data_IF_618688008715
#
_entry.id   IF_618688008715
#
_cell.length_a   1.000
_cell.length_b   1.000
_cell.length_c   1.000
_cell.angle_alpha   90.00
_cell.angle_beta   90.00
_cell.angle_gamma   90.00
#
_symmetry.space_group_name_H-M   'P 1'
#
loop_
_entity.id
_entity.type
_entity.pdbx_description
1 polymer ?
#
# COMPACT_ATOMS: atom_id res chain seq x y z
N UNK A 1 21.09 21.74 -13.48
CA UNK A 1 21.68 22.26 -14.78
C UNK A 1 20.98 23.92 -15.01
N UNK A 2 20.11 23.60 -15.53
CA UNK A 2 19.62 24.98 -15.69
C UNK A 2 19.35 26.46 -14.68
N UNK A 3 19.59 25.98 -13.35
CA UNK A 3 20.26 27.02 -12.10
C UNK A 3 21.50 27.42 -12.21
N UNK A 4 22.53 26.22 -12.47
CA UNK A 4 24.04 26.65 -12.58
C UNK A 4 24.08 27.63 -13.91
N UNK A 5 23.81 28.04 -14.58
CA UNK A 5 23.80 28.52 -16.03
C UNK A 5 24.13 29.80 -15.44
N UNK A 6 22.54 30.40 -14.47
CA UNK A 6 22.61 31.59 -13.98
C UNK A 6 23.79 32.16 -13.15
N UNK A 7 24.73 31.35 -12.63
CA UNK A 7 25.77 31.63 -11.81
C UNK A 7 26.80 31.98 -12.71
N UNK A 8 26.29 32.76 -13.99
CA UNK A 8 27.89 32.99 -14.75
C UNK A 8 27.71 34.23 -15.06
N UNK A 9 27.15 35.38 -14.36
CA UNK A 9 26.97 36.49 -14.59
C UNK A 9 28.07 37.02 -13.98
N UNK A 10 28.86 38.18 -14.83
CA UNK A 10 30.34 38.86 -14.11
C UNK A 10 30.31 39.80 -13.04
N UNK A 11 29.00 40.45 -13.00
CA UNK A 11 29.15 41.77 -12.11
C UNK A 11 28.32 41.87 -10.98
N UNK A 12 27.12 40.69 -10.66
CA UNK A 12 26.03 40.51 -10.32
C UNK A 12 26.32 39.54 -8.69
N UNK A 13 26.16 40.04 -7.47
CA UNK A 13 25.93 39.30 -6.33
C UNK A 13 24.83 38.23 -6.92
N UNK A 14 25.24 36.36 -7.00
CA UNK A 14 24.23 36.00 -6.98
C UNK A 14 24.20 35.36 -5.88
N UNK A 15 22.65 35.00 -5.43
CA UNK A 15 22.42 34.30 -4.35
C UNK A 15 21.67 33.17 -4.26
N UNK A 16 22.06 32.04 -4.48
CA UNK A 16 21.22 30.93 -4.36
C UNK A 16 20.51 30.09 -3.39
N UNK A 17 19.46 29.74 -3.44
CA UNK A 17 18.44 29.57 -2.23
C UNK A 17 18.00 27.82 -2.63
N UNK A 18 18.27 26.91 -1.82
CA UNK A 18 17.66 25.59 -2.04
C UNK A 18 16.80 25.86 -1.06
N UNK A 19 15.89 25.21 -1.12
CA UNK A 19 14.83 24.62 -0.17
C UNK A 19 13.85 23.24 -0.45
N UNK A 20 14.00 22.19 0.86
CA UNK A 20 13.08 21.21 0.15
C UNK A 20 12.83 19.69 1.15
N UNK A 21 12.30 18.90 1.20
CA UNK A 21 12.47 17.97 2.07
C UNK A 21 13.78 16.99 1.38
N UNK A 22 14.29 15.93 2.16
CA UNK A 22 15.73 15.26 1.78
C UNK A 22 15.09 14.46 1.46
N UNK A 23 13.99 13.84 0.49
CA UNK A 23 13.56 12.86 0.11
C UNK A 23 13.98 12.00 -0.61
N UNK A 24 15.43 12.23 -1.32
CA UNK A 24 16.01 11.04 -2.14
C UNK A 24 17.72 11.61 -1.08
N UNK A 25 18.12 10.00 -1.14
CA UNK A 25 20.01 9.76 -1.06
C UNK A 25 20.33 10.12 -1.87
N UNK A 26 19.95 10.88 -3.34
CA UNK A 26 20.67 10.93 -4.21
C UNK A 26 20.30 11.78 -5.11
N UNK A 27 21.18 12.76 -6.17
CA UNK A 27 20.61 14.18 -6.63
C UNK A 27 21.45 14.86 -6.24
N UNK A 28 21.36 16.05 -7.08
CA UNK A 28 22.31 17.52 -7.01
C UNK A 28 21.87 18.22 -5.64
N UNK A 29 20.43 17.90 -4.81
CA UNK A 29 19.95 18.32 -3.80
C UNK A 29 21.09 17.57 -2.62
N UNK A 30 20.89 16.38 -2.72
CA UNK A 30 22.01 15.27 -1.72
C UNK A 30 23.44 15.81 -2.12
N UNK A 31 23.92 16.10 -2.93
CA UNK A 31 25.27 16.32 -3.14
C UNK A 31 25.42 17.75 -2.77
N UNK A 32 24.62 18.96 -2.35
CA UNK A 32 25.04 19.66 -1.78
C UNK A 32 25.29 19.62 -0.19
N UNK A 33 25.17 18.70 0.58
CA UNK A 33 25.11 18.26 1.99
C UNK A 33 26.14 17.21 1.59
N UNK A 34 26.76 16.34 0.35
CA UNK A 34 27.76 15.69 0.45
C UNK A 34 29.15 16.24 -0.16
N UNK A 35 29.22 16.29 -1.78
CA UNK A 35 30.00 16.23 -2.72
C UNK A 35 30.74 17.72 -2.28
N UNK A 36 29.82 18.65 -2.14
CA UNK A 36 29.94 20.19 -2.85
C UNK A 36 29.36 20.93 -1.52
N UNK A 37 29.64 20.59 -0.19
CA UNK A 37 29.52 20.48 1.47
C UNK A 37 29.85 22.29 1.55
N UNK A 38 31.47 22.37 1.18
CA UNK A 38 31.78 23.28 1.44
C UNK A 38 31.66 24.53 0.45
N UNK A 39 30.22 24.43 -0.38
CA UNK A 39 30.55 25.37 -1.13
C UNK A 39 28.98 26.13 -0.88
N UNK A 40 28.07 25.54 0.27
CA UNK A 40 26.64 25.83 0.33
C UNK A 40 26.87 26.43 1.78
N UNK A 41 26.09 27.15 2.04
CA UNK A 41 25.57 27.09 3.89
C UNK A 41 24.19 26.17 4.34
N UNK A 42 24.42 25.18 5.26
CA UNK A 42 23.48 24.42 5.89
C UNK A 42 22.73 25.01 7.11
N UNK A 43 21.32 25.01 6.43
CA UNK A 43 20.35 25.00 7.12
C UNK A 43 19.53 23.91 7.42
N UNK A 44 19.69 22.77 8.66
CA UNK A 44 18.70 22.32 9.10
C UNK A 44 17.80 22.21 10.26
N UNK A 45 16.71 22.04 9.49
CA UNK A 45 14.97 22.35 10.20
C UNK A 45 14.48 21.04 10.94
N UNK A 46 14.16 20.48 12.05
CA UNK A 46 13.46 19.63 12.53
C UNK A 46 12.16 20.65 12.62
N UNK A 47 10.76 19.83 11.87
CA UNK A 47 9.76 20.55 12.06
C UNK A 47 9.25 20.31 13.69
N UNK A 48 9.53 19.63 14.82
CA UNK A 48 9.28 19.57 15.77
C UNK A 48 10.01 21.14 16.36
N UNK A 49 10.53 21.66 16.17
CA UNK A 49 11.56 22.88 16.82
C UNK A 49 10.65 24.21 15.88
N UNK A 50 10.12 24.00 14.76
CA UNK A 50 9.42 25.30 13.95
C UNK A 50 8.22 25.77 14.13
N UNK A 51 8.32 27.08 14.55
CA UNK A 51 6.95 27.44 15.67
C UNK A 51 5.59 27.38 14.56
N UNK A 52 5.97 27.22 13.33
CA UNK A 52 4.82 27.57 12.19
C UNK A 52 3.65 25.72 11.75
N UNK A 53 4.29 24.58 12.61
CA UNK A 53 4.00 23.45 12.55
C UNK A 53 3.14 22.82 13.55
N UNK A 54 2.05 21.99 13.31
CA UNK A 54 0.80 20.95 13.97
C UNK A 54 1.86 19.99 14.59
N UNK A 55 1.81 20.82 16.08
CA UNK A 55 2.81 19.47 17.16
C UNK A 55 2.08 18.56 17.11
N UNK A 56 0.77 17.95 17.22
CA UNK A 56 -0.17 16.95 17.48
C UNK A 56 0.13 16.38 16.37
N UNK A 57 0.43 16.55 14.96
CA UNK A 57 0.15 16.07 13.92
C UNK A 57 1.72 15.22 14.27
N UNK A 58 2.75 15.77 14.01
CA UNK A 58 3.96 15.35 13.85
C UNK A 58 3.91 14.48 15.39
N UNK A 59 3.58 14.31 16.64
CA UNK A 59 3.56 13.24 17.38
C UNK A 59 3.11 12.29 16.81
N UNK A 60 1.50 12.00 16.21
CA UNK A 60 1.19 11.00 15.82
C UNK A 60 1.70 10.59 14.71
N UNK A 61 2.33 10.96 13.65
CA UNK A 61 3.49 10.56 12.57
C UNK A 61 4.51 9.88 13.16
N UNK A 62 4.71 10.44 14.04
CA UNK A 62 6.44 9.45 14.90
C UNK A 62 5.83 8.25 15.57
N UNK A 63 4.37 8.57 16.24
CA UNK A 63 3.60 7.44 16.62
C UNK A 63 3.42 5.86 15.87
N UNK A 64 2.90 6.46 14.56
CA UNK A 64 2.44 5.71 13.36
C UNK A 64 3.63 5.03 12.61
N UNK A 65 4.37 5.95 12.22
CA UNK A 65 5.74 5.61 11.20
C UNK A 65 6.74 5.15 12.16
N UNK A 66 7.13 5.12 13.62
CA UNK A 66 8.29 4.99 14.25
C UNK A 66 9.34 6.56 13.70
N UNK A 67 9.86 6.79 15.44
CA UNK A 67 10.86 7.50 15.10
C UNK A 67 12.25 7.68 13.90
N UNK A 68 12.53 6.03 13.94
CA UNK A 68 13.99 6.00 12.74
C UNK A 68 13.34 5.60 11.68
N UNK A 69 11.76 5.39 11.14
CA UNK A 69 11.39 5.24 9.87
C UNK A 69 12.03 6.88 8.79
N UNK A 70 12.27 6.05 7.61
CA UNK A 70 12.41 6.94 6.70
C UNK A 70 11.26 7.96 6.37
N UNK A 71 10.25 8.23 6.59
CA UNK A 71 8.84 8.90 7.08
C UNK A 71 9.40 9.93 7.80
N UNK A 72 9.35 9.22 9.02
CA UNK A 72 9.93 10.40 10.16
C UNK A 72 10.76 11.52 9.97
N UNK A 73 12.24 10.43 9.38
CA UNK A 73 13.55 11.12 9.09
C UNK A 73 13.15 12.53 8.02
N UNK A 74 12.62 11.84 6.85
CA UNK A 74 12.68 13.04 5.98
C UNK A 74 11.18 14.16 6.16
N UNK A 75 10.04 13.64 7.08
CA UNK A 75 9.00 14.54 6.34
C UNK A 75 8.83 15.37 8.53
N UNK A 76 9.70 15.08 9.58
CA UNK A 76 9.68 15.37 10.39
C UNK A 76 11.04 16.07 10.79
N UNK A 77 11.99 15.42 10.86
CA UNK A 77 13.55 15.45 11.09
C UNK A 77 14.18 16.06 9.90
N UNK A 78 13.78 16.50 9.21
CA UNK A 78 14.34 17.00 7.53
C UNK A 78 16.10 16.08 7.76
N UNK A 79 15.89 14.92 7.49
CA UNK A 79 17.19 14.12 7.69
C UNK A 79 16.96 12.74 6.41
N UNK A 80 18.08 12.81 5.23
CA UNK A 80 17.58 12.23 3.90
C UNK A 80 17.87 10.85 4.53
N UNK A 81 16.89 10.23 4.20
CA UNK A 81 16.84 8.63 4.07
C UNK A 81 18.39 7.66 4.13
N UNK A 82 18.35 6.30 4.73
CA UNK A 82 19.66 5.77 4.81
C UNK A 82 19.91 5.34 3.52
N UNK A 83 20.93 5.17 2.67
CA UNK A 83 21.43 4.39 1.51
C UNK A 83 21.38 3.29 1.37
N UNK A 84 21.14 2.81 2.44
CA UNK A 84 20.99 1.07 2.06
C UNK A 84 19.59 0.60 2.30
N UNK A 85 18.29 1.53 2.71
CA UNK A 85 16.86 0.93 2.55
C UNK A 85 16.30 2.10 1.78
N UNK A 86 16.19 1.58 0.37
CA UNK A 86 15.13 1.95 -0.66
C UNK A 86 14.15 0.52 -0.29
N UNK A 87 14.13 -0.47 -0.03
CA UNK A 87 13.08 -1.61 0.34
C UNK A 87 12.32 -0.96 1.64
N UNK A 88 10.74 -1.11 0.71
CA UNK A 88 9.44 -0.61 1.82
C UNK A 88 9.99 -1.35 3.13
N UNK A 89 9.44 -2.48 3.04
CA UNK A 89 9.44 -3.40 3.66
C UNK A 89 11.04 -4.13 4.13
N UNK A 90 11.44 -4.33 4.84
CA UNK A 90 13.11 -4.81 5.04
C UNK A 90 13.01 -6.37 4.84
N UNK A 91 13.83 -7.04 4.58
CA UNK A 91 14.43 -8.77 4.82
C UNK A 91 14.22 -8.96 6.25
N UNK A 92 14.64 -8.07 7.42
CA UNK A 92 14.65 -8.65 8.44
C UNK A 92 13.04 -8.11 9.30
N UNK A 93 12.53 -7.35 8.71
CA UNK A 93 10.90 -7.41 9.37
C UNK A 93 9.87 -8.32 8.97
N UNK A 94 10.05 -8.82 7.51
CA UNK A 94 9.62 -10.46 7.21
C UNK A 94 9.85 -11.32 7.79
N UNK A 95 11.21 -11.61 8.24
CA UNK A 95 11.74 -12.95 8.84
C UNK A 95 11.40 -12.56 10.73
N UNK A 96 11.25 -11.19 11.19
CA UNK A 96 10.07 -11.29 12.14
C UNK A 96 9.27 -11.88 12.15
N UNK A 97 8.42 -11.45 11.43
CA UNK A 97 7.08 -11.61 11.01
C UNK A 97 6.29 -13.12 10.36
N UNK A 98 7.49 -13.53 10.08
CA UNK A 98 7.89 -15.82 10.15
C UNK A 98 8.07 -16.48 11.06
N UNK A 99 8.51 -15.66 12.25
CA UNK A 99 8.97 -16.36 13.32
C UNK A 99 7.42 -16.46 14.31
N UNK A 100 6.82 -15.47 14.15
CA UNK A 100 5.00 -15.45 15.00
C UNK A 100 5.01 -16.61 14.27
N UNK A 101 4.00 -17.47 15.65
CA UNK A 101 2.90 -18.42 15.37
C UNK A 101 1.43 -18.08 16.02
N UNK A 102 0.35 -17.47 14.59
CA UNK A 102 -0.41 -17.35 14.92
C UNK A 102 -1.21 -18.13 14.48
N UNK A 103 -2.63 -18.25 14.79
CA UNK A 103 -3.94 -19.49 13.87
C UNK A 103 -5.11 -18.37 13.62
N UNK A 104 -5.78 -19.26 13.31
CA UNK A 104 -7.36 -18.54 12.98
C UNK A 104 -8.31 -17.77 14.14
N UNK A 105 -7.60 -18.90 15.28
CA UNK A 105 -8.11 -19.27 16.42
C UNK A 105 -7.85 -18.17 17.36
N UNK A 106 -7.02 -17.73 17.12
CA UNK A 106 -5.77 -16.49 18.11
C UNK A 106 -6.50 -15.10 17.39
N UNK A 107 -7.40 -14.79 15.87
CA UNK A 107 -7.82 -13.45 15.17
C UNK A 107 -9.36 -14.20 15.05
N UNK A 108 -10.35 -14.92 15.41
CA UNK A 108 -11.36 -15.06 15.11
C UNK A 108 -12.14 -13.89 15.87
N UNK A 109 -11.98 -12.91 15.97
CA UNK A 109 -12.52 -11.67 16.71
C UNK A 109 -12.51 -10.99 15.88
N UNK A 110 -11.80 -10.99 14.61
CA UNK A 110 -11.28 -9.84 13.36
C UNK A 110 -12.11 -10.23 12.04
N UNK A 111 -11.97 -9.47 10.91
CA UNK A 111 -12.48 -9.09 9.79
C UNK A 111 -12.10 -10.09 9.39
N UNK A 112 -12.75 -11.67 8.44
CA UNK A 112 -11.82 -11.79 7.40
C UNK A 112 -11.79 -11.07 5.94
N UNK A 113 -10.54 -10.21 5.14
CA UNK A 113 -10.60 -9.90 4.22
C UNK A 113 -9.88 -10.47 3.06
N UNK A 114 -10.73 -10.51 1.95
CA UNK A 114 -9.62 -11.79 0.94
C UNK A 114 -8.77 -10.01 0.15
N UNK A 115 -8.06 -10.33 -0.44
CA UNK A 115 -7.34 -9.86 -1.59
C UNK A 115 -6.79 -10.33 -2.85
N UNK A 116 -7.28 -9.99 -4.06
CA UNK A 116 -7.28 -10.59 -5.11
C UNK A 116 -6.56 -10.19 -5.95
N UNK A 117 -5.51 -10.62 -6.51
CA UNK A 117 -4.61 -9.87 -7.44
C UNK A 117 -4.98 -10.68 -9.06
N UNK A 118 -5.23 -10.01 -10.14
CA UNK A 118 -5.72 -10.65 -11.11
C UNK A 118 -4.54 -10.55 -12.30
N UNK A 119 -3.68 -11.53 -12.79
CA UNK A 119 -2.98 -11.59 -13.49
C UNK A 119 -3.27 -11.49 -15.09
N UNK A 120 -2.64 -10.85 -15.78
CA UNK A 120 -2.83 -9.97 -17.20
C UNK A 120 -2.48 -11.11 -18.48
N UNK A 121 -1.80 -12.27 -17.86
CA UNK A 121 -1.18 -13.13 -18.56
C UNK A 121 -0.01 -12.98 -18.66
N UNK A 122 0.92 -13.95 -19.76
CA UNK A 122 2.17 -14.01 -19.78
C UNK A 122 2.92 -14.71 -18.56
N UNK A 123 3.83 -14.40 -17.44
CA UNK A 123 4.37 -15.08 -16.75
C UNK A 123 4.04 -14.46 -15.44
N UNK A 124 3.50 -13.72 -15.55
CA UNK A 124 2.66 -13.22 -13.72
C UNK A 124 1.26 -13.96 -13.80
N UNK A 125 1.42 -14.27 -12.09
CA UNK A 125 0.36 -14.95 -11.64
C UNK A 125 -0.54 -14.54 -10.72
N UNK A 126 -2.21 -15.44 -11.11
CA UNK A 126 -3.20 -14.69 -10.03
C UNK A 126 -2.68 -15.16 -8.64
N UNK A 127 -2.78 -14.21 -7.53
CA UNK A 127 -2.96 -14.91 -6.58
C UNK A 127 -3.94 -14.10 -5.57
N UNK A 128 -4.64 -14.91 -4.79
CA UNK A 128 -5.59 -15.03 -3.53
C UNK A 128 -4.62 -14.96 -2.37
N UNK A 129 -4.69 -14.04 -1.05
CA UNK A 129 -4.62 -13.71 0.27
C UNK A 129 -5.90 -13.82 1.16
N UNK A 130 -6.02 -14.30 1.73
CA UNK A 130 -6.81 -14.23 3.31
C UNK A 130 -5.81 -13.59 4.69
N UNK A 131 -6.48 -12.27 4.42
CA UNK A 131 -6.44 -11.61 6.06
C UNK A 131 -6.98 -12.18 7.32
N UNK A 132 -7.00 -12.09 8.42
CA UNK A 132 -7.77 -11.74 9.55
C UNK A 132 -7.23 -11.39 10.39
N UNK A 133 -7.38 -10.60 10.88
CA UNK A 133 -6.58 -9.32 12.13
C UNK A 133 -4.86 -9.30 11.62
N UNK A 134 -4.09 -10.19 12.48
CA UNK A 134 -2.68 -10.34 12.51
C UNK A 134 -2.01 -11.39 11.93
N UNK A 135 -3.03 -12.40 11.30
CA UNK A 135 -3.00 -13.31 10.73
C UNK A 135 -3.04 -13.66 9.23
N UNK A 136 -2.36 -14.00 8.40
CA UNK A 136 -2.70 -14.19 6.65
C UNK A 136 -2.21 -15.68 6.15
N UNK A 137 -3.08 -16.12 4.95
CA UNK A 137 -2.77 -17.21 4.35
C UNK A 137 -2.99 -17.03 2.89
N UNK A 138 -2.08 -17.87 2.24
CA UNK A 138 -2.63 -17.49 0.69
C UNK A 138 -3.33 -18.76 0.39
N UNK A 139 -4.47 -18.33 -0.62
CA UNK A 139 -5.58 -19.29 -0.92
C UNK A 139 -5.74 -19.90 -2.29
N UNK A 140 -4.67 -19.14 -3.61
CA UNK A 140 -4.47 -19.63 -4.68
C UNK A 140 -3.10 -19.05 -4.92
N UNK A 141 -2.36 -19.34 -5.82
CA UNK A 141 -1.06 -18.84 -6.91
C UNK A 141 -1.24 -19.43 -8.08
N UNK A 142 -1.79 -19.29 -9.78
CA UNK A 142 -1.44 -19.84 -10.63
C UNK A 142 -1.60 -19.16 -11.78
N UNK A 143 -1.06 -19.29 -12.76
CA UNK A 143 -1.04 -19.05 -13.96
C UNK A 143 -2.84 -19.04 -14.38
N UNK A 144 -3.34 -17.90 -15.07
CA UNK A 144 -4.97 -17.63 -14.91
C UNK A 144 -4.85 -17.28 -16.49
N UNK A 145 -5.04 -18.74 -17.31
CA UNK A 145 -5.43 -18.08 -18.76
C UNK A 145 -6.60 -17.61 -19.45
N UNK A 146 -7.80 -18.15 -18.44
CA UNK A 146 -9.17 -17.79 -18.68
C UNK A 146 -9.93 -17.06 -17.21
N UNK A 147 -10.65 -15.93 -17.62
CA UNK A 147 -10.90 -15.19 -16.85
C UNK A 147 -12.46 -15.46 -16.10
N UNK A 148 -13.10 -16.33 -16.97
CA UNK A 148 -13.97 -16.83 -16.12
C UNK A 148 -13.98 -18.52 -15.58
N UNK A 149 -13.08 -19.00 -15.59
CA UNK A 149 -12.65 -20.16 -15.39
C UNK A 149 -12.05 -20.02 -13.80
N UNK A 150 -11.20 -17.94 -13.94
CA UNK A 150 -10.64 -18.10 -12.23
C UNK A 150 -12.39 -17.55 -11.67
N UNK A 151 -13.12 -16.42 -12.31
CA UNK A 151 -14.13 -15.80 -11.77
C UNK A 151 -14.70 -17.02 -10.63
N UNK A 152 -14.99 -18.46 -11.23
CA UNK A 152 -15.72 -19.71 -10.94
C UNK A 152 -14.87 -19.91 -9.63
N UNK A 153 -13.44 -20.69 -9.70
CA UNK A 153 -12.29 -20.71 -8.83
C UNK A 153 -12.63 -19.50 -7.46
N UNK A 154 -12.99 -18.46 -8.08
CA UNK A 154 -13.03 -17.25 -6.76
C UNK A 154 -14.30 -17.68 -5.85
N UNK A 155 -15.46 -17.38 -6.66
CA UNK A 155 -16.97 -18.15 -6.05
C UNK A 155 -16.91 -19.09 -5.16
N UNK A 156 -16.22 -19.89 -5.22
CA UNK A 156 -15.72 -21.42 -4.68
C UNK A 156 -15.23 -21.39 -3.57
N UNK A 157 -13.83 -20.19 -3.54
CA UNK A 157 -13.31 -19.87 -2.65
C UNK A 157 -14.21 -18.95 -1.40
N UNK A 158 -15.06 -17.98 -2.25
CA UNK A 158 -15.60 -16.43 -1.41
C UNK A 158 -16.67 -17.66 -0.68
N UNK A 159 -17.57 -19.10 -1.17
CA UNK A 159 -18.33 -19.44 -0.46
C UNK A 159 -17.55 -20.13 0.76
N UNK A 160 -16.40 -21.02 0.41
CA UNK A 160 -15.97 -21.53 1.53
C UNK A 160 -15.09 -20.99 2.83
N UNK A 161 -14.54 -19.90 2.73
CA UNK A 161 -14.41 -18.80 3.32
C UNK A 161 -14.80 -18.11 4.03
N UNK A 162 -16.15 -17.10 3.47
CA UNK A 162 -17.22 -16.64 3.90
C UNK A 162 -16.63 -14.85 4.58
N UNK A 163 -15.98 -14.23 3.53
CA UNK A 163 -14.57 -13.37 3.78
C UNK A 163 -15.86 -12.05 4.17
N UNK A 164 -15.70 -11.17 5.34
CA UNK A 164 -16.67 -10.19 5.33
C UNK A 164 -16.43 -9.16 3.97
N UNK A 165 -15.15 -9.24 3.64
CA UNK A 165 -15.19 -8.25 1.96
C UNK A 165 -13.98 -9.03 1.67
N UNK A 166 -14.25 -8.59 0.18
CA UNK A 166 -13.09 -9.08 -0.55
C UNK A 166 -12.84 -8.06 -1.90
N UNK A 167 -11.39 -7.32 -2.07
CA UNK A 167 -10.75 -6.92 -2.78
C UNK A 167 -10.12 -7.29 -3.87
N UNK A 168 -10.33 -6.53 -4.89
CA UNK A 168 -9.92 -6.89 -6.26
C UNK A 168 -9.90 -6.06 -6.88
N UNK A 169 -8.27 -6.04 -7.64
CA UNK A 169 -7.57 -5.24 -8.54
C UNK A 169 -8.34 -4.74 -10.15
N UNK A 170 -8.51 -3.97 -10.24
CA UNK A 170 -9.45 -3.43 -11.51
C UNK A 170 -8.70 -3.32 -12.49
N UNK A 171 -7.64 -4.25 -12.59
CA UNK A 171 -6.73 -3.90 -13.76
C UNK A 171 -7.24 -4.62 -14.68
N UNK A 172 -6.53 -4.98 -16.29
CA UNK A 172 -6.82 -5.30 -17.55
C UNK A 172 -7.79 -6.64 -17.47
N UNK A 173 -7.36 -7.67 -16.20
CA UNK A 173 -7.62 -8.62 -16.42
C UNK A 173 -8.88 -8.42 -14.97
N UNK A 174 -8.88 -8.01 -14.08
CA UNK A 174 -9.89 -7.99 -13.18
C UNK A 174 -11.14 -7.24 -13.44
N UNK A 175 -11.99 -6.52 -13.96
CA UNK A 175 -12.89 -5.93 -14.52
C UNK A 175 -14.04 -7.06 -14.98
N UNK A 176 -13.57 -8.04 -15.82
CA UNK A 176 -14.36 -9.01 -16.32
C UNK A 176 -14.65 -9.80 -15.19
N UNK A 177 -13.54 -10.54 -14.65
CA UNK A 177 -13.64 -11.06 -13.19
C UNK A 177 -14.61 -10.72 -12.06
N UNK A 178 -14.06 -9.51 -11.89
CA UNK A 178 -15.45 -8.80 -10.85
C UNK A 178 -16.84 -8.79 -11.44
N UNK A 179 -17.16 -8.51 -12.79
CA UNK A 179 -18.16 -8.47 -13.28
C UNK A 179 -18.76 -9.59 -13.24
N UNK A 180 -18.42 -10.55 -13.38
CA UNK A 180 -18.71 -12.16 -13.17
C UNK A 180 -19.28 -12.89 -12.39
N UNK A 181 -18.30 -12.28 -11.10
CA UNK A 181 -18.44 -12.62 -9.57
C UNK A 181 -19.71 -11.71 -9.21
N UNK A 182 -20.13 -10.55 -9.33
CA UNK A 182 -21.51 -9.77 -9.59
C UNK A 182 -22.27 -10.44 -9.90
N UNK A 183 -22.30 -10.91 -10.91
CA UNK A 183 -23.17 -11.92 -12.03
C UNK A 183 -23.70 -13.24 -11.05
N UNK A 184 -22.54 -14.10 -10.26
CA UNK A 184 -23.02 -15.03 -9.53
C UNK A 184 -23.25 -14.51 -8.20
N UNK A 185 -23.54 -13.46 -7.54
CA UNK A 185 -24.06 -13.18 -6.53
C UNK A 185 -23.42 -12.75 -5.82
N UNK A 186 -22.13 -12.37 -5.64
CA UNK A 186 -21.28 -12.03 -4.46
C UNK A 186 -20.95 -10.33 -4.82
N UNK A 187 -21.73 -9.50 -5.50
CA UNK A 187 -21.75 -8.07 -5.45
C UNK A 187 -21.71 -7.39 -4.19
N UNK A 188 -22.10 -8.06 -3.35
CA UNK A 188 -22.43 -7.64 -1.93
C UNK A 188 -21.03 -7.73 -0.66
N UNK A 189 -20.54 -8.47 -1.48
CA UNK A 189 -18.92 -8.69 -0.80
C UNK A 189 -18.00 -8.72 -1.68
N UNK A 190 -17.64 -8.19 -2.82
CA UNK A 190 -16.58 -8.03 -3.88
C UNK A 190 -16.96 -6.32 -3.74
N UNK A 191 -15.27 -5.76 -3.84
CA UNK A 191 -14.95 -4.38 -4.20
C UNK A 191 -13.90 -4.67 -5.21
N UNK A 192 -14.35 -3.54 -6.32
CA UNK A 192 -13.24 -3.42 -7.14
C UNK A 192 -12.14 -2.12 -6.79
N UNK A 193 -10.96 -2.39 -6.98
CA UNK A 193 -9.91 -1.41 -6.56
C UNK A 193 -9.11 -1.18 -7.83
N UNK A 194 -8.50 0.21 -7.98
CA UNK A 194 -7.65 0.48 -9.03
C UNK A 194 -6.41 0.94 -7.94
N UNK A 195 -5.16 -0.03 -8.46
CA UNK A 195 -4.08 0.49 -7.63
C UNK A 195 -3.37 2.09 -8.50
N UNK A 196 -4.00 2.40 -9.21
CA UNK A 196 -3.33 3.65 -10.16
C UNK A 196 -4.10 5.17 -9.70
N UNK A 197 -5.04 4.71 -8.77
CA UNK A 197 -6.13 5.62 -8.15
C UNK A 197 -5.36 6.58 -7.42
N UNK A 198 -5.96 7.74 -7.25
CA UNK A 198 -5.43 8.49 -6.19
C UNK A 198 -5.33 7.75 -4.45
N UNK A 199 -4.12 8.19 -3.83
CA UNK A 199 -4.82 7.41 -2.12
C UNK A 199 -6.08 8.20 -1.69
N UNK A 200 -6.36 7.79 -0.34
CA UNK A 200 -6.87 7.86 0.19
C UNK A 200 -6.25 9.29 1.05
N UNK A 201 -4.86 9.06 1.41
CA UNK A 201 -4.38 9.87 2.04
C UNK A 201 -3.40 10.40 1.25
N UNK A 202 -4.33 11.10 0.43
CA UNK A 202 -3.51 11.92 -0.96
C UNK A 202 -2.18 12.85 -0.75
N UNK A 203 -2.17 13.79 0.60
CA UNK A 203 -1.16 14.02 1.43
C UNK A 203 0.08 13.39 1.53
N UNK A 204 0.39 12.30 2.09
CA UNK A 204 1.37 11.07 1.79
C UNK A 204 1.48 10.09 1.17
N UNK A 205 0.75 9.98 0.00
CA UNK A 205 0.81 8.48 -1.06
C UNK A 205 0.32 8.83 -2.46
N UNK A 206 1.30 8.71 -3.52
CA UNK A 206 0.72 8.97 -4.41
C UNK A 206 -0.41 8.51 -5.10
N UNK A 207 -0.50 6.89 -4.81
CA UNK A 207 -1.52 6.33 -5.57
C UNK A 207 -1.90 4.93 -3.90
N UNK A 208 -2.91 4.44 -4.71
CA UNK A 208 -3.72 3.31 -3.71
C UNK A 208 -2.60 2.20 -3.68
N UNK A 209 -2.11 1.96 -4.68
CA UNK A 209 -0.74 0.70 -4.49
C UNK A 209 -0.23 1.17 -3.23
N UNK A 210 0.48 2.39 -3.31
CA UNK A 210 1.65 3.12 -1.91
C UNK A 210 0.92 3.06 -1.02
N UNK A 211 -0.10 3.34 -0.69
CA UNK A 211 -0.75 3.94 0.49
C UNK A 211 -1.03 2.23 1.28
N UNK A 212 -1.48 1.27 -0.02
CA UNK A 212 -2.47 -0.47 0.93
C UNK A 212 -0.19 -1.08 0.90
N UNK A 213 0.18 -0.74 0.19
CA UNK A 213 1.99 -1.41 0.43
C UNK A 213 2.29 -0.73 1.49
N UNK A 214 1.78 0.61 2.01
CA UNK A 214 2.41 0.97 3.44
C UNK A 214 1.92 0.60 4.81
N UNK A 215 0.32 0.20 4.42
CA UNK A 215 -0.50 -0.31 5.51
C UNK A 215 0.38 -2.03 5.90
N UNK A 216 0.90 -2.36 4.70
CA UNK A 216 1.17 -3.96 4.66
C UNK A 216 2.66 -3.56 5.78
N UNK A 217 3.35 -3.17 5.38
CA UNK A 217 4.61 -2.70 6.54
C UNK A 217 4.54 -2.18 7.90
N UNK A 218 3.45 -1.32 7.64
CA UNK A 218 2.99 -0.83 9.06
C UNK A 218 2.10 -2.31 9.98
N UNK A 219 1.50 -2.90 9.32
CA UNK A 219 0.72 -4.11 10.20
C UNK A 219 1.89 -5.29 9.90
N UNK A 220 3.08 -5.11 9.66
CA UNK A 220 4.32 -6.34 9.88
C UNK A 220 4.79 -5.69 11.25
N UNK A 221 4.62 -4.41 10.96
CA UNK A 221 5.94 -3.99 12.69
C UNK A 221 4.57 -4.21 13.35
N UNK A 222 3.26 -4.21 14.05
CA UNK A 222 2.77 -4.33 14.27
C UNK A 222 1.80 -5.32 15.14
N UNK A 223 2.78 -6.58 14.20
CA UNK A 223 2.72 -8.17 14.95
C UNK A 223 2.22 -9.21 14.34
N UNK A 224 1.57 -8.58 12.77
CA UNK A 224 1.20 -9.34 11.78
C UNK A 224 2.00 -10.04 11.96
N UNK A 225 1.92 -11.80 11.16
CA UNK A 225 2.55 -12.74 10.81
C UNK A 225 2.25 -13.71 9.87
N UNK A 226 3.35 -13.99 9.48
CA UNK A 226 3.46 -14.45 8.15
C UNK A 226 3.57 -15.95 8.15
N UNK A 227 3.32 -16.47 6.95
CA UNK A 227 3.76 -18.28 6.76
C UNK A 227 5.25 -18.45 6.78
N UNK A 228 5.46 -19.26 7.55
CA UNK A 228 7.16 -20.02 7.98
C UNK A 228 7.52 -21.08 7.05
N UNK A 229 6.53 -21.43 6.38
CA UNK A 229 6.58 -22.86 5.75
C UNK A 229 5.73 -22.99 4.28
N UNK A 230 6.35 -24.20 3.61
CA UNK A 230 5.79 -24.37 2.31
C UNK A 230 6.18 -23.50 1.33
N UNK A 231 5.95 -23.18 0.13
CA UNK A 231 6.47 -22.41 -1.04
C UNK A 231 5.83 -20.81 -1.16
N UNK A 232 4.83 -20.81 -0.18
CA UNK A 232 3.98 -19.24 -0.12
C UNK A 232 5.07 -18.74 1.01
N UNK A 233 5.70 -19.16 1.99
CA UNK A 233 6.88 -18.59 2.74
C UNK A 233 7.88 -17.61 2.23
N UNK A 234 8.48 -18.66 0.88
CA UNK A 234 9.23 -17.81 0.28
C UNK A 234 9.21 -17.22 -0.81
N UNK A 235 8.16 -16.98 -1.52
CA UNK A 235 7.11 -16.29 -2.75
C UNK A 235 6.56 -14.84 -2.24
N UNK A 236 6.22 -15.00 -0.79
CA UNK A 236 5.40 -13.74 -0.25
C UNK A 236 6.98 -12.78 0.59
N UNK A 237 7.93 -13.29 1.16
CA UNK A 237 9.46 -12.77 1.54
C UNK A 237 9.92 -12.31 0.11
N UNK A 238 9.94 -12.95 -0.86
CA UNK A 238 10.49 -12.56 -2.34
C UNK A 238 9.78 -10.92 -2.62
N UNK A 239 8.34 -11.30 -2.74
CA UNK A 239 7.39 -10.22 -3.23
C UNK A 239 8.00 -9.15 -2.16
N UNK A 240 7.75 -9.25 -0.88
CA UNK A 240 7.88 -8.07 0.19
C UNK A 240 9.07 -7.44 0.79
N UNK A 241 9.68 -8.08 -0.52
CA UNK A 241 11.09 -7.43 -0.45
C UNK A 241 11.30 -6.62 -1.54
N UNK A 242 11.62 -7.29 -2.42
CA UNK A 242 11.81 -6.62 -3.62
C UNK A 242 11.35 -4.99 -4.45
N UNK A 243 10.03 -4.39 -3.97
CA UNK A 243 9.76 -3.81 -4.36
C UNK A 243 10.93 -2.06 -3.58
N UNK A 244 11.08 -1.37 -4.44
CA UNK A 244 11.87 -0.32 -3.88
C UNK A 244 10.56 1.08 -3.46
N UNK A 245 10.69 1.97 -2.67
CA UNK A 245 10.12 3.52 -2.60
C UNK A 245 10.60 4.90 -3.00
N UNK A 246 10.18 5.42 -2.80
CA UNK A 246 10.88 6.98 -2.70
C UNK A 246 9.91 8.12 -2.51
N UNK A 247 10.24 9.13 -2.29
CA UNK A 247 9.87 10.43 -2.25
C UNK A 247 9.62 10.80 -3.05
N UNK A 248 8.28 11.21 -4.26
CA UNK A 248 8.60 12.31 -5.10
C UNK A 248 8.51 13.29 -4.95
N UNK A 249 8.79 14.80 -5.54
CA UNK A 249 8.51 15.93 -6.05
C UNK A 249 7.96 16.66 -4.94
N UNK A 250 6.64 16.63 -5.12
CA UNK A 250 6.05 16.61 -3.99
C UNK A 250 6.13 16.12 -2.38
N UNK A 251 6.85 15.31 -2.09
CA UNK A 251 6.97 14.57 -1.34
C UNK A 251 5.90 13.47 -0.52
N UNK A 252 5.20 12.80 -1.79
CA UNK A 252 4.60 11.98 -1.13
C UNK A 252 5.10 10.80 -1.63
N UNK A 253 5.19 9.81 -0.61
CA UNK A 253 5.28 8.20 -0.84
C UNK A 253 4.87 7.56 -1.93
N UNK A 254 5.90 7.18 -3.26
CA UNK A 254 5.66 6.51 -4.17
C UNK A 254 6.78 5.06 -4.37
N UNK A 255 5.45 3.74 -4.17
CA UNK A 255 6.28 2.35 -4.30
C UNK A 255 6.76 2.50 -5.80
N UNK A 256 7.68 1.72 -6.12
CA UNK A 256 8.30 1.26 -7.54
C UNK A 256 7.41 0.95 -8.07
N UNK A 257 7.13 1.38 -9.85
CA UNK A 257 6.13 0.48 -10.45
C UNK A 257 6.54 -0.98 -10.98
N UNK A 258 5.62 -1.81 -11.62
CA UNK A 258 5.72 -2.92 -11.85
C UNK A 258 6.61 -3.01 -13.01
N UNK A 259 6.48 -1.81 -13.85
CA UNK A 259 7.34 -1.70 -15.11
C UNK A 259 9.10 -1.50 -14.57
N UNK A 260 8.86 -0.25 -13.14
CA UNK A 260 10.12 -0.62 -12.87
C UNK A 260 11.11 -1.65 -12.54
N UNK A 261 10.61 -2.43 -11.74
CA UNK A 261 10.81 -3.72 -11.35
C UNK A 261 11.27 -4.20 -12.50
N UNK A 262 10.39 -4.74 -13.54
CA UNK A 262 10.70 -5.80 -14.66
C UNK A 262 11.86 -5.08 -15.39
N UNK A 263 12.45 -4.09 -15.15
CA UNK A 263 13.97 -3.23 -15.89
C UNK A 263 14.80 -3.93 -15.35
N UNK A 264 14.62 -3.96 -13.72
CA UNK A 264 15.50 -4.36 -12.68
C UNK A 264 15.90 -5.80 -13.00
N UNK A 265 15.15 -6.34 -13.81
CA UNK A 265 14.81 -8.30 -14.03
C UNK A 265 14.47 -9.07 -12.74
N UNK A 266 13.17 -8.42 -12.27
CA UNK A 266 12.67 -8.77 -11.20
C UNK A 266 10.94 -8.95 -11.40
N UNK A 267 10.69 -9.87 -11.32
CA UNK A 267 9.15 -10.31 -11.48
C UNK A 267 7.90 -9.50 -10.40
N UNK A 268 6.53 -9.46 -11.25
CA UNK A 268 5.47 -8.98 -10.24
C UNK A 268 5.37 -9.68 -9.27
N UNK A 269 5.08 -8.57 -8.14
CA UNK A 269 5.22 -8.94 -6.73
C UNK A 269 3.63 -9.68 -6.53
N UNK A 270 2.74 -10.20 -7.23
CA UNK A 270 1.65 -10.89 -7.36
C UNK A 270 1.43 -11.43 -5.76
N UNK A 271 1.75 -12.11 -4.51
CA UNK A 271 1.57 -12.24 -3.89
C UNK A 271 1.38 -11.29 -3.27
N UNK A 272 2.25 -9.97 -2.77
CA UNK A 272 2.23 -8.58 -1.92
C UNK A 272 1.17 -8.08 -2.78
N UNK A 273 0.68 -7.54 -3.95
CA UNK A 273 -0.24 -7.08 -4.14
C UNK A 273 -1.63 -7.65 -3.65
N UNK A 274 -1.58 -9.12 -3.75
CA UNK A 274 -2.92 -9.69 -3.20
C UNK A 274 -2.72 -9.67 -2.05
N UNK A 275 -1.54 -9.47 -1.04
CA UNK A 275 -2.08 -9.18 0.48
C UNK A 275 -2.34 -7.49 0.71
N UNK A 276 -1.73 -6.88 -0.43
CA UNK A 276 -1.52 -5.49 0.27
C UNK A 276 -3.19 -4.99 -0.19
N UNK A 277 -3.90 -5.61 -1.04
CA UNK A 277 -5.36 -5.45 -1.46
C UNK A 277 -5.98 -5.61 0.10
N UNK A 278 -5.85 -6.50 0.62
CA UNK A 278 -6.65 -6.41 2.41
C UNK A 278 -6.87 -5.22 2.75
N UNK A 279 -5.73 -4.32 2.42
CA UNK A 279 -5.84 -3.05 3.43
C UNK A 279 -6.39 -2.24 2.74
N UNK A 280 -7.53 -2.43 1.21
CA UNK A 280 -7.86 -1.44 0.91
C UNK A 280 -8.76 -0.47 1.44
N UNK A 281 -9.29 -0.77 2.45
CA UNK A 281 -10.72 -0.23 2.99
C UNK A 281 -10.82 -0.61 4.52
N UNK A 282 -11.39 -0.10 5.44
CA UNK A 282 -11.69 -0.87 6.49
C UNK A 282 -12.98 -1.66 6.61
N UNK A 283 -12.92 -2.86 6.86
CA UNK A 283 -13.98 -3.71 7.08
C UNK A 283 -14.27 -3.98 8.86
N UNK A 284 -15.49 -4.16 8.82
CA UNK A 284 -16.26 -4.56 10.13
C UNK A 284 -16.66 -5.86 9.48
N UNK A 285 -16.87 -6.94 10.83
CA UNK A 285 -17.71 -7.95 10.80
C UNK A 285 -18.65 -8.15 10.58
N UNK A 286 -19.13 -8.70 9.45
CA UNK A 286 -20.91 -8.78 9.45
C UNK A 286 -21.67 -9.65 10.31
N UNK A 287 -21.18 -9.99 11.18
CA UNK A 287 -21.81 -10.44 12.11
C UNK A 287 -21.84 -9.48 13.30
N UNK A 288 -20.97 -8.35 13.52
CA UNK A 288 -20.96 -7.11 14.12
C UNK A 288 -22.38 -5.90 13.68
N UNK A 289 -22.45 -6.43 12.34
CA UNK A 289 -23.35 -5.17 11.66
C UNK A 289 -24.71 -5.57 12.17
N UNK A 290 -25.41 -4.34 12.75
CA UNK A 290 -26.87 -4.55 13.09
C UNK A 290 -27.73 -4.99 12.55
N UNK A 291 -28.63 -6.01 11.97
CA UNK A 291 -29.70 -6.38 11.38
C UNK A 291 -30.54 -4.85 11.57
N UNK A 292 -30.35 -4.32 9.97
CA UNK A 292 -31.29 -3.50 9.79
C UNK A 292 -33.12 -3.79 9.99
N UNK A 293 -33.26 -3.27 11.02
CA UNK A 293 -34.65 -3.50 11.19
C UNK A 293 -35.55 -2.79 10.11
N UNK A 294 -35.91 -3.47 8.77
CA UNK A 294 -36.41 -3.54 8.18
C UNK A 294 -37.55 -2.74 8.75
N UNK A 295 -37.56 -1.23 8.57
CA UNK A 295 -38.61 -0.22 8.01
C UNK A 295 -39.84 -0.57 7.22
N UNK A 296 -40.41 -1.97 7.47
CA UNK A 296 -42.22 -1.97 6.78
C UNK A 296 -42.69 -1.04 6.97
N UNK A 297 -42.66 0.04 7.36
CA UNK A 297 -43.39 1.50 7.43
C UNK A 297 -44.15 1.14 6.10
N UNK A 298 -45.72 0.51 6.05
CA UNK A 298 -46.34 0.33 5.18
C UNK A 298 -46.17 1.76 5.08
N UNK A 299 -46.19 1.52 3.17
CA UNK A 299 -46.81 2.20 2.05
C UNK A 299 -47.88 1.49 1.88
N UNK A 300 -49.08 1.54 2.88
CA UNK A 300 -50.37 1.35 2.60
C UNK A 300 -51.11 2.38 2.19
N UNK A 301 -51.43 2.51 0.94
CA UNK A 301 -52.24 3.37 -0.05
C UNK A 301 -51.52 4.60 -0.66
N UNK A 302 -50.86 4.52 -1.30
CA UNK A 302 -50.41 5.11 -3.03
C UNK A 302 -51.20 4.30 -3.92
N UNK A 303 -52.29 4.30 -4.48
CA UNK A 303 -53.01 4.20 -5.22
C UNK A 303 -52.56 5.59 -6.75
N UNK A 304 -51.64 5.44 -7.23
CA UNK A 304 -51.54 6.49 -8.31
C UNK A 304 -52.43 6.55 -9.62
N UNK A 305 -53.87 6.14 -9.29
CA UNK A 305 -54.99 6.15 -10.47
C UNK A 305 -56.27 6.95 -9.61
N UNK A 306 -56.14 7.54 -8.13
CA UNK A 306 -57.36 7.65 -7.98
C UNK A 306 -57.01 9.56 -8.49
N UNK A 307 -57.64 10.26 -8.90
CA UNK A 307 -57.84 11.28 -9.38
C UNK A 307 -59.39 11.62 -8.79
#
# INVERSE_FOLDING_TARGET
>A
EVTEGALTDRDTEILCLAFGNPTRNTGRFRECFRKYRDRWHHIHVDSRTAAITNKAQLKQWVTDYGEDSDFVKVRVRGIFPDASDTQLISAELVRQAKERSLTERDVAGAPKIMGIDVARGGADQSAVWLRQGLFVRRLYKRHTLDSMVFAERLASLLREHEPDAAFIDMGAMGAPVYDRLCHLGFGHVIMGINFSQGAIRDDLYLNRRSEMWHAVAKWLRDGGALPSQGPEAQDIEDDLCAPEYFYNTKGKLQLESKEDMKERGLPSPDDGDALALTFAAPVVRRADIPARESMHGGLEDYDPFTW
#
